data_IF_493340200260
#
_entry.id   IF_493340200260
#
_cell.length_a   1.000
_cell.length_b   1.000
_cell.length_c   1.000
_cell.angle_alpha   90.00
_cell.angle_beta   90.00
_cell.angle_gamma   90.00
#
_symmetry.space_group_name_H-M   'P 1'
#
loop_
_entity.id
_entity.type
_entity.pdbx_description
1 polymer ?
#
# COMPACT_ATOMS: atom_id res chain seq x y z
N UNK A 1 -3.02 -18.99 0.06
CA UNK A 1 -3.18 -18.05 -0.64
C UNK A 1 -4.18 -18.03 -2.16
N UNK A 2 -5.15 -16.88 -2.14
CA UNK A 2 -5.69 -17.25 -3.15
C UNK A 2 -5.35 -16.83 -4.53
N UNK A 3 -5.70 -17.31 -5.75
CA UNK A 3 -5.03 -16.47 -7.07
C UNK A 3 -5.06 -15.11 -7.41
N UNK A 4 -6.32 -14.56 -6.71
CA UNK A 4 -6.90 -13.39 -7.11
C UNK A 4 -5.69 -12.49 -6.41
N UNK A 5 -5.12 -12.77 -5.11
CA UNK A 5 -4.43 -11.85 -3.47
C UNK A 5 -2.98 -12.23 -4.52
N UNK A 6 -3.07 -13.44 -4.84
CA UNK A 6 -1.09 -13.40 -5.91
C UNK A 6 -1.13 -12.55 -7.07
N UNK A 7 -2.42 -12.72 -7.86
CA UNK A 7 -2.35 -11.81 -8.95
C UNK A 7 -2.32 -10.21 -8.32
N UNK A 8 -2.93 -9.53 -7.40
CA UNK A 8 -2.71 -8.14 -6.38
C UNK A 8 -0.96 -7.77 -6.06
N UNK A 9 -0.81 -8.91 -5.57
CA UNK A 9 0.58 -8.50 -4.83
C UNK A 9 1.64 -9.02 -5.37
N UNK A 10 1.48 -9.66 -6.90
CA UNK A 10 2.61 -9.91 -8.21
C UNK A 10 2.54 -8.39 -8.52
N UNK A 11 1.55 -7.48 -9.11
CA UNK A 11 1.04 -6.54 -9.75
C UNK A 11 1.70 -5.24 -8.63
N UNK A 12 1.42 -5.44 -7.30
CA UNK A 12 2.26 -4.39 -6.52
C UNK A 12 3.84 -4.77 -6.37
N UNK A 13 4.45 -5.56 -6.72
CA UNK A 13 5.40 -5.84 -6.42
C UNK A 13 6.18 -6.01 -7.54
N UNK A 14 5.83 -6.22 -8.63
CA UNK A 14 6.87 -6.55 -10.18
C UNK A 14 6.57 -4.88 -11.38
N UNK A 15 5.36 -4.33 -10.62
CA UNK A 15 5.20 -2.96 -11.67
C UNK A 15 4.43 -1.54 -10.47
N UNK A 16 3.86 -2.07 -9.95
CA UNK A 16 3.39 -0.87 -9.01
C UNK A 16 4.63 -0.18 -8.17
N UNK A 17 5.26 -1.02 -7.67
CA UNK A 17 6.86 -0.44 -6.93
C UNK A 17 7.74 0.24 -7.38
N UNK A 18 8.12 -0.73 -8.74
CA UNK A 18 8.78 -0.43 -9.67
C UNK A 18 8.93 0.70 -10.59
N UNK A 19 7.63 1.36 -10.77
CA UNK A 19 7.48 2.31 -11.37
C UNK A 19 7.27 3.52 -10.17
N UNK A 20 6.34 3.49 -9.12
CA UNK A 20 6.97 4.37 -8.08
C UNK A 20 8.35 4.69 -7.79
N UNK A 21 9.34 3.43 -7.58
CA UNK A 21 10.64 3.48 -7.60
C UNK A 21 11.13 4.85 -8.07
N UNK A 22 11.06 4.98 -9.58
CA UNK A 22 11.57 5.85 -10.53
C UNK A 22 11.18 7.19 -10.23
N UNK A 23 10.04 7.45 -9.95
CA UNK A 23 9.23 8.67 -9.23
C UNK A 23 9.92 9.22 -8.07
N UNK A 24 10.36 8.38 -7.54
CA UNK A 24 11.02 8.66 -5.86
C UNK A 24 12.82 8.62 -6.73
N UNK A 25 13.61 8.52 -7.99
CA UNK A 25 14.57 8.62 -7.83
C UNK A 25 15.69 7.16 -7.50
N UNK A 26 15.17 6.46 -7.13
CA UNK A 26 15.31 5.14 -6.89
C UNK A 26 15.60 4.28 -8.06
N UNK A 27 16.35 3.46 -8.43
CA UNK A 27 16.94 2.57 -9.33
C UNK A 27 15.78 0.83 -8.83
N UNK A 28 15.22 0.70 -9.71
CA UNK A 28 14.08 -0.46 -9.41
C UNK A 28 14.88 -1.52 -9.84
N UNK A 29 16.25 -1.62 -10.09
CA UNK A 29 16.78 -3.46 -11.03
C UNK A 29 16.75 -4.05 -9.53
N UNK A 30 17.77 -3.27 -8.40
CA UNK A 30 18.31 -3.82 -7.53
C UNK A 30 16.98 -4.91 -6.51
N UNK A 31 16.06 -3.73 -6.26
CA UNK A 31 14.74 -4.74 -6.15
C UNK A 31 14.18 -5.70 -6.40
N UNK A 32 13.88 -5.14 -7.74
CA UNK A 32 13.21 -6.11 -8.88
C UNK A 32 13.84 -7.59 -8.26
N UNK A 33 15.21 -8.14 -8.50
CA UNK A 33 15.92 -9.10 -8.42
C UNK A 33 15.52 -10.10 -7.12
N UNK A 34 15.04 -9.23 -6.16
CA UNK A 34 14.18 -9.77 -5.24
C UNK A 34 12.82 -10.02 -5.05
N UNK A 35 12.32 -8.93 -5.83
CA UNK A 35 11.06 -9.03 -6.11
C UNK A 35 10.55 -10.43 -7.09
N UNK A 36 11.14 -10.62 -7.84
CA UNK A 36 10.92 -11.14 -8.88
C UNK A 36 10.99 -12.88 -8.03
N UNK A 37 11.76 -13.42 -7.45
CA UNK A 37 11.28 -14.60 -6.56
C UNK A 37 10.24 -14.58 -5.33
N UNK A 38 10.31 -13.59 -4.86
CA UNK A 38 8.67 -12.88 -4.26
C UNK A 38 7.70 -13.73 -4.68
N UNK A 39 7.68 -13.03 -5.85
CA UNK A 39 6.43 -12.93 -6.43
C UNK A 39 6.44 -14.84 -6.73
N UNK A 40 7.21 -15.32 -7.43
CA UNK A 40 6.82 -16.73 -7.48
C UNK A 40 6.52 -17.14 -6.33
N UNK A 41 7.29 -17.35 -5.12
CA UNK A 41 6.74 -17.85 -3.68
C UNK A 41 5.17 -17.76 -3.20
N UNK A 42 4.09 -16.57 -4.45
CA UNK A 42 3.12 -16.76 -3.90
C UNK A 42 2.43 -17.70 -4.75
N UNK A 43 2.97 -18.17 -5.69
CA UNK A 43 2.41 -19.25 -6.69
C UNK A 43 2.58 -21.35 -6.35
N UNK A 44 3.17 -21.00 -4.97
CA UNK A 44 4.08 -22.27 -4.83
C UNK A 44 3.37 -22.46 -3.29
N UNK A 45 3.43 -23.90 -3.57
CA UNK A 45 2.88 -24.18 -2.37
C UNK A 45 3.69 -23.77 -0.72
N UNK A 46 2.77 -23.85 0.19
CA UNK A 46 3.95 -23.16 1.61
C UNK A 46 5.09 -24.28 2.05
N UNK A 47 6.18 -23.58 2.22
CA UNK A 47 7.36 -24.75 2.47
C UNK A 47 8.66 -24.00 2.56
N UNK A 48 10.10 -24.40 2.46
CA UNK A 48 11.23 -23.78 3.07
C UNK A 48 11.27 -23.02 1.49
N UNK A 49 11.01 -23.75 0.44
CA UNK A 49 11.10 -22.94 -0.94
C UNK A 49 10.87 -21.95 -1.07
N UNK A 50 9.39 -21.46 -0.50
CA UNK A 50 8.48 -20.29 -0.60
C UNK A 50 8.77 -19.59 0.35
N UNK A 51 9.37 -19.92 1.56
CA UNK A 51 9.98 -19.26 2.61
C UNK A 51 11.30 -18.67 1.81
N UNK A 52 11.96 -19.76 1.75
CA UNK A 52 13.46 -19.17 0.80
C UNK A 52 13.34 -17.53 -0.06
N UNK A 53 12.21 -17.96 -0.60
CA UNK A 53 12.20 -17.03 -2.23
C UNK A 53 11.55 -15.65 -1.31
N UNK A 54 10.15 -15.67 -0.41
CA UNK A 54 10.03 -14.65 0.07
C UNK A 54 10.92 -14.11 0.72
N UNK A 55 12.45 -14.30 1.40
CA UNK A 55 13.19 -13.94 2.10
C UNK A 55 14.12 -12.98 1.10
N UNK A 56 14.37 -13.50 -0.14
CA UNK A 56 14.70 -12.67 -1.26
C UNK A 56 14.30 -11.17 -1.43
N UNK A 57 12.43 -11.36 -1.35
CA UNK A 57 12.05 -10.47 -1.63
C UNK A 57 11.89 -9.32 -0.26
N UNK A 58 12.22 -10.06 0.82
CA UNK A 58 12.61 -8.99 2.39
C UNK A 58 13.99 -8.67 2.13
N UNK A 59 14.61 -8.78 1.57
CA UNK A 59 16.03 -8.61 1.49
C UNK A 59 16.16 -7.49 0.35
N UNK A 60 15.48 -7.45 -0.79
CA UNK A 60 14.91 -6.46 -1.51
C UNK A 60 14.12 -5.03 -1.10
N UNK A 61 13.52 -5.62 0.15
CA UNK A 61 12.54 -4.64 0.57
C UNK A 61 13.35 -3.47 2.09
N UNK A 62 14.44 -4.55 2.02
CA UNK A 62 15.58 -3.90 3.13
C UNK A 62 16.08 -2.93 2.52
N UNK A 63 16.80 -2.80 0.92
CA UNK A 63 17.25 -1.84 0.11
C UNK A 63 16.65 -0.72 -0.19
N UNK A 64 15.16 -0.70 -0.11
CA UNK A 64 14.44 0.42 0.07
C UNK A 64 14.09 1.17 1.16
N UNK A 65 14.33 0.44 2.19
CA UNK A 65 14.06 0.67 3.73
C UNK A 65 15.59 1.59 3.89
N UNK A 66 16.87 1.28 3.65
CA UNK A 66 17.70 1.88 3.64
C UNK A 66 17.49 3.46 2.77
N UNK A 67 16.86 3.16 1.83
CA UNK A 67 16.81 4.80 0.72
C UNK A 67 15.61 5.58 1.53
N UNK A 68 15.02 5.11 2.36
CA UNK A 68 14.23 6.23 3.34
C UNK A 68 14.70 7.09 4.61
N UNK A 69 16.12 6.48 5.12
CA UNK A 69 16.73 7.34 5.81
C UNK A 69 17.38 7.94 5.57
N UNK A 70 17.94 8.85 4.33
CA UNK A 70 18.33 9.59 4.21
C UNK A 70 17.08 11.10 4.51
N UNK A 71 16.07 10.49 4.17
CA UNK A 71 14.65 11.26 3.93
C UNK A 71 14.13 11.58 5.64
N UNK A 72 15.05 10.97 6.60
CA UNK A 72 14.05 10.93 8.06
C UNK A 72 15.34 11.90 8.59
N UNK A 73 16.54 12.15 8.56
CA UNK A 73 17.31 13.25 8.54
C UNK A 73 16.88 14.55 8.97
N UNK A 74 16.31 14.98 7.97
CA UNK A 74 15.37 16.40 7.77
C UNK A 74 14.18 16.26 7.24
N UNK A 75 13.38 15.91 8.23
CA UNK A 75 12.09 15.03 7.46
C UNK A 75 10.79 16.47 7.68
N UNK A 76 10.63 16.86 6.48
CA UNK A 76 9.52 17.49 5.75
C UNK A 76 8.11 16.55 5.83
N UNK A 77 7.38 16.83 5.33
CA UNK A 77 5.75 16.62 5.65
C UNK A 77 6.01 15.42 4.03
N UNK A 78 6.65 16.20 2.71
CA UNK A 78 6.75 15.06 1.39
C UNK A 78 7.82 13.46 1.75
N UNK A 79 9.22 14.39 2.53
CA UNK A 79 9.75 13.49 2.49
C UNK A 79 9.70 12.14 3.64
N UNK A 80 8.96 12.52 4.79
CA UNK A 80 8.10 11.25 5.36
C UNK A 80 6.72 10.61 4.68
N UNK A 81 5.83 11.26 3.69
CA UNK A 81 5.73 9.98 2.82
C UNK A 81 6.20 9.47 1.90
N UNK A 82 7.52 10.01 1.36
CA UNK A 82 8.32 9.65 1.12
C UNK A 82 9.38 8.39 1.42
N UNK A 83 9.51 8.49 2.65
CA UNK A 83 10.01 7.50 3.89
C UNK A 83 9.10 6.27 4.26
N UNK A 84 7.81 6.59 4.26
CA UNK A 84 6.67 5.85 4.60
C UNK A 84 6.59 4.47 3.32
N UNK A 85 6.29 5.46 2.01
CA UNK A 85 6.57 4.61 0.57
C UNK A 85 7.31 3.63 0.95
N UNK A 86 8.74 4.13 1.05
CA UNK A 86 9.95 3.02 0.89
C UNK A 86 10.24 2.02 2.06
N UNK A 87 9.39 2.55 3.53
CA UNK A 87 10.15 1.48 4.30
C UNK A 87 8.57 0.64 4.52
N UNK A 88 7.72 0.57 4.11
CA UNK A 88 6.35 0.16 4.28
C UNK A 88 6.22 -1.35 3.27
N UNK A 89 6.78 -1.49 2.19
CA UNK A 89 7.19 -2.84 1.70
C UNK A 89 7.74 -4.16 2.20
N UNK A 90 8.86 -3.50 3.62
CA UNK A 90 9.64 -3.91 4.40
C UNK A 90 8.11 -4.81 5.71
N UNK A 91 7.05 -4.36 5.88
CA UNK A 91 6.36 -4.58 6.41
C UNK A 91 5.18 -6.09 5.59
N UNK A 92 5.43 -5.68 4.39
CA UNK A 92 4.85 -7.03 3.73
C UNK A 92 5.67 -7.70 3.37
N UNK A 93 6.90 -7.70 3.76
CA UNK A 93 7.82 -8.63 3.42
C UNK A 93 7.90 -9.64 4.70
N UNK A 94 8.07 -9.44 5.70
CA UNK A 94 7.54 -10.04 6.83
C UNK A 94 6.88 -10.61 7.01
N UNK A 95 5.29 -10.42 6.69
CA UNK A 95 4.05 -10.94 6.60
C UNK A 95 4.16 -12.05 5.49
N UNK A 96 4.59 -11.65 4.33
CA UNK A 96 4.76 -12.90 3.33
C UNK A 96 5.29 -13.50 3.61
N UNK A 97 6.94 -13.55 4.54
CA UNK A 97 7.61 -14.18 4.93
C UNK A 97 7.07 -15.65 6.06
N UNK A 98 6.47 -14.93 6.93
CA UNK A 98 5.52 -15.68 7.84
C UNK A 98 4.33 -16.26 7.30
N UNK A 99 3.47 -15.78 6.61
CA UNK A 99 2.57 -16.64 5.69
C UNK A 99 3.12 -17.65 4.74
N UNK A 100 4.14 -17.65 3.99
CA UNK A 100 4.75 -18.72 3.39
C UNK A 100 5.29 -19.73 4.03
N UNK A 101 5.87 -19.59 5.11
CA UNK A 101 6.17 -20.00 6.41
C UNK A 101 4.99 -21.30 7.24
N UNK A 102 3.99 -20.20 7.34
CA UNK A 102 2.49 -20.83 7.67
C UNK A 102 2.33 -20.26 9.10
N UNK A 103 3.48 -19.60 9.65
CA UNK A 103 3.12 -19.29 10.60
C UNK A 103 2.41 -17.66 11.18
N UNK A 104 1.84 -17.82 12.59
CA UNK A 104 0.94 -16.66 13.26
C UNK A 104 2.15 -15.42 13.68
N UNK A 105 2.41 -14.14 13.00
CA UNK A 105 2.64 -13.48 13.15
C UNK A 105 2.43 -12.24 13.76
N UNK A 106 2.74 -12.38 15.77
CA UNK A 106 1.70 -10.79 16.08
C UNK A 106 0.32 -11.44 15.91
N UNK A 107 -0.47 -12.37 15.78
CA UNK A 107 -1.99 -12.77 16.71
C UNK A 107 -2.37 -13.11 15.06
N UNK A 108 -1.44 -12.42 14.09
CA UNK A 108 -2.44 -12.69 12.28
C UNK A 108 -2.03 -14.01 12.12
N UNK A 109 -3.58 -14.18 11.50
CA UNK A 109 -3.43 -15.54 10.59
C UNK A 109 -2.70 -15.84 9.49
N UNK A 110 -1.92 -16.92 8.75
CA UNK A 110 -1.68 -16.66 7.22
C UNK A 110 -2.77 -15.88 6.44
N UNK A 111 -4.00 -16.12 6.57
CA UNK A 111 -4.49 -15.34 5.83
C UNK A 111 -5.21 -13.95 6.00
N UNK A 112 -4.62 -13.44 6.91
CA UNK A 112 -4.58 -12.29 7.49
C UNK A 112 -3.39 -11.52 6.25
N UNK A 113 -2.38 -12.20 7.16
CA UNK A 113 -0.81 -11.94 6.56
C UNK A 113 -0.81 -11.45 4.56
N UNK A 114 -1.43 -12.61 4.54
CA UNK A 114 -1.43 -11.93 3.02
C UNK A 114 -2.31 -10.85 2.40
N UNK A 115 -3.51 -11.10 3.23
CA UNK A 115 -3.71 -9.39 2.71
C UNK A 115 -2.94 -8.49 3.62
N UNK A 116 -2.72 -8.48 4.68
CA UNK A 116 -1.07 -7.32 4.88
C UNK A 116 -0.48 -6.81 3.85
N UNK A 117 0.47 -7.68 3.43
CA UNK A 117 1.16 -7.85 2.23
C UNK A 117 0.43 -7.05 0.94
N UNK A 118 -0.67 -7.41 0.37
CA UNK A 118 -1.08 -6.38 -0.56
C UNK A 118 -1.42 -4.62 0.33
N UNK A 119 -2.26 -4.80 1.62
CA UNK A 119 -2.19 -3.31 1.87
C UNK A 119 -0.60 -2.96 1.96
N UNK A 120 0.07 -3.39 2.30
CA UNK A 120 1.48 -2.46 2.13
C UNK A 120 2.32 -1.97 1.24
N UNK A 121 1.25 -2.45 -0.02
CA UNK A 121 2.25 -2.29 -1.42
C UNK A 121 1.08 -1.05 -1.99
N UNK A 122 -0.24 -1.28 -1.80
CA UNK A 122 -1.32 -0.02 -2.06
C UNK A 122 -1.44 1.44 -1.10
N UNK A 123 -1.49 0.97 -0.09
CA UNK A 123 -1.95 2.12 0.70
C UNK A 123 -0.76 2.25 1.33
N UNK A 124 0.42 0.76 1.97
CA UNK A 124 2.04 1.59 2.56
C UNK A 124 2.54 2.47 1.48
N UNK A 125 3.21 1.50 0.33
CA UNK A 125 3.73 2.43 -0.88
C UNK A 125 3.00 2.96 -1.40
N UNK A 126 2.29 2.46 -2.75
CA UNK A 126 1.44 3.57 -3.51
C UNK A 126 0.53 5.03 -2.92
N UNK A 127 -0.19 4.85 -2.20
CA UNK A 127 -0.89 6.12 -1.38
C UNK A 127 0.41 6.67 -0.75
N UNK A 128 1.02 6.62 -0.03
CA UNK A 128 1.93 7.14 0.37
C UNK A 128 2.69 8.07 -0.87
N UNK A 129 3.34 7.45 -1.32
CA UNK A 129 3.57 8.07 -3.24
C UNK A 129 3.07 9.23 -3.60
N UNK A 130 1.74 8.82 -3.48
CA UNK A 130 0.75 9.32 -4.28
C UNK A 130 0.59 10.60 -3.50
N UNK A 131 0.05 10.42 -1.97
CA UNK A 131 0.29 11.85 -1.22
C UNK A 131 1.13 12.69 -1.34
N UNK A 132 2.50 12.35 -1.42
CA UNK A 132 3.71 13.06 -1.34
C UNK A 132 4.24 13.61 -2.48
N UNK A 133 3.87 13.07 -3.53
CA UNK A 133 3.89 13.83 -4.62
C UNK A 133 2.88 15.10 -5.21
N UNK A 134 1.49 14.75 -5.10
CA UNK A 134 0.19 15.74 -4.64
C UNK A 134 0.74 16.42 -4.00
N UNK A 135 0.97 16.44 -2.91
CA UNK A 135 1.03 17.43 -1.52
C UNK A 135 2.05 18.00 -1.73
N UNK A 136 3.72 17.80 -2.46
CA UNK A 136 4.53 18.52 -3.00
C UNK A 136 3.85 19.53 -4.01
N UNK A 137 3.15 19.25 -5.25
CA UNK A 137 2.17 19.74 -6.13
C UNK A 137 1.69 21.03 -5.58
N UNK A 138 0.76 20.62 -4.74
CA UNK A 138 -0.28 21.82 -4.27
C UNK A 138 0.28 22.55 -3.11
N UNK A 139 1.37 22.34 -2.70
CA UNK A 139 2.15 23.25 -1.66
C UNK A 139 1.69 22.31 0.09
N UNK A 140 1.05 21.64 -0.15
CA UNK A 140 0.10 20.99 1.50
C UNK A 140 0.95 19.44 1.72
N UNK A 141 1.81 19.94 3.04
CA UNK A 141 1.78 19.50 4.10
C UNK A 141 1.13 18.24 4.84
N UNK A 142 -0.15 18.82 4.74
CA UNK A 142 -1.09 17.85 5.86
C UNK A 142 -1.49 16.89 4.41
N UNK A 143 -1.78 16.93 3.08
CA UNK A 143 -2.15 16.18 1.98
C UNK A 143 -1.08 15.01 2.53
N UNK A 144 0.51 15.50 2.69
CA UNK A 144 1.37 14.56 2.23
C UNK A 144 1.66 13.50 3.51
N UNK A 145 1.06 14.38 4.69
CA UNK A 145 1.03 13.40 5.96
C UNK A 145 -0.30 12.53 6.26
N UNK A 146 -1.49 12.61 5.68
CA UNK A 146 -2.65 11.64 5.71
C UNK A 146 -2.48 10.14 5.75
N UNK A 147 -1.62 10.06 4.80
CA UNK A 147 -1.60 8.71 4.29
C UNK A 147 -0.38 8.02 5.27
N UNK A 148 0.45 8.53 5.68
CA UNK A 148 1.64 8.26 6.68
C UNK A 148 1.00 7.62 7.87
N UNK A 149 0.54 9.02 8.31
CA UNK A 149 -0.82 9.31 9.93
C UNK A 149 -1.79 7.98 9.83
N UNK A 150 -2.74 8.21 8.78
CA UNK A 150 -3.54 6.92 8.38
C UNK A 150 -3.47 5.56 8.72
N UNK A 151 -2.00 5.22 8.10
CA UNK A 151 -1.37 3.73 8.20
C UNK A 151 -1.21 3.46 9.43
N UNK A 152 0.05 4.42 10.18
CA UNK A 152 -0.04 4.18 11.44
C UNK A 152 -0.93 4.20 12.30
N UNK A 153 -2.43 4.82 12.12
CA UNK A 153 -2.86 4.52 13.18
C UNK A 153 -4.45 3.28 12.32
N UNK A 154 -4.09 2.91 11.60
CA UNK A 154 -5.03 1.31 11.16
C UNK A 154 -4.43 0.91 11.96
N UNK A 155 -2.88 0.52 11.76
CA UNK A 155 -1.94 -0.33 12.02
C UNK A 155 -1.87 -0.59 13.38
N UNK A 156 -1.66 0.35 14.41
CA UNK A 156 -1.82 0.43 15.62
C UNK A 156 -2.97 0.12 16.26
N UNK A 157 -3.91 0.52 15.47
CA UNK A 157 -5.94 0.64 15.83
C UNK A 157 -6.15 -1.20 15.87
N UNK A 158 -5.47 -1.87 15.08
CA UNK A 158 -6.08 -3.50 14.93
C UNK A 158 -4.86 -4.05 16.22
N UNK A 159 -3.90 -3.33 17.32
CA UNK A 159 -3.53 -3.93 18.63
C UNK A 159 -4.41 -3.20 19.93
N UNK A 160 -5.38 -2.14 19.73
CA UNK A 160 -5.94 -1.80 20.79
C UNK A 160 -7.42 -2.05 20.11
N UNK A 161 -7.86 -2.24 19.17
CA UNK A 161 -9.51 -3.17 18.32
C UNK A 161 -10.18 -2.40 17.45
N UNK A 162 -11.13 -2.94 17.47
CA UNK A 162 -11.99 -2.72 16.02
C UNK A 162 -12.40 -0.97 15.61
N UNK A 163 -12.59 -0.22 16.93
CA UNK A 163 -13.00 1.05 16.98
C UNK A 163 -12.01 2.23 16.86
N UNK A 164 -10.34 1.54 17.31
CA UNK A 164 -9.47 2.45 16.93
C UNK A 164 -8.95 2.16 15.46
N UNK A 165 -8.95 0.81 14.77
CA UNK A 165 -9.24 0.17 13.42
C UNK A 165 -9.97 1.02 12.39
N UNK A 166 -11.03 1.69 12.81
CA UNK A 166 -12.51 2.54 12.30
C UNK A 166 -11.65 3.86 12.33
N UNK A 167 -11.39 4.45 13.87
CA UNK A 167 -10.56 5.77 13.58
C UNK A 167 -9.56 6.31 12.67
N UNK A 168 -8.54 4.94 12.23
CA UNK A 168 -7.66 5.00 11.26
C UNK A 168 -7.99 5.20 10.01
N UNK A 169 -9.09 4.45 9.77
CA UNK A 169 -10.01 4.26 8.79
C UNK A 169 -10.68 5.78 7.95
N UNK A 170 -11.03 6.13 8.66
CA UNK A 170 -12.03 7.17 8.63
C UNK A 170 -11.14 8.78 8.48
N UNK A 171 -9.98 8.79 9.32
CA UNK A 171 -8.31 9.18 8.91
C UNK A 171 -7.89 9.28 7.13
N UNK A 172 -7.52 7.86 7.08
CA UNK A 172 -6.78 7.66 5.92
C UNK A 172 -7.91 8.03 4.81
N UNK A 173 -9.13 7.73 4.96
CA UNK A 173 -10.13 7.56 3.87
C UNK A 173 -10.39 9.06 3.52
N UNK A 174 -10.68 10.02 4.59
CA UNK A 174 -10.21 11.67 4.22
C UNK A 174 -9.26 12.19 3.61
N UNK A 175 -8.15 11.86 3.96
CA UNK A 175 -6.61 11.82 3.63
C UNK A 175 -6.48 11.69 2.11
N UNK A 176 -7.08 10.62 1.55
CA UNK A 176 -6.94 9.95 0.51
C UNK A 176 -8.01 10.96 -0.24
N UNK A 177 -9.04 11.37 -0.31
CA UNK A 177 -10.28 12.50 -0.67
C UNK A 177 -9.47 13.73 -0.92
N UNK A 178 -8.85 13.73 0.19
CA UNK A 178 -7.56 15.17 -0.39
C UNK A 178 -6.71 15.39 -1.02
N UNK A 179 -6.13 14.22 -0.94
CA UNK A 179 -5.59 13.91 -1.84
C UNK A 179 -5.96 13.83 -3.17
N UNK A 180 -7.40 12.85 -3.35
CA UNK A 180 -7.57 13.01 -4.20
C UNK A 180 -8.44 14.29 -5.36
N UNK A 181 -9.26 14.83 -4.25
CA UNK A 181 -9.63 16.57 -4.56
C UNK A 181 -8.06 17.13 -5.01
N UNK A 182 -7.14 17.45 -4.58
CA UNK A 182 -5.42 17.95 -4.77
C UNK A 182 -5.32 17.66 -6.30
N UNK A 183 -5.28 16.51 -6.69
CA UNK A 183 -4.56 15.92 -7.77
C UNK A 183 -6.00 16.01 -8.67
N UNK A 184 -6.91 16.17 -8.98
CA UNK A 184 -7.73 16.45 -9.61
C UNK A 184 -7.69 18.09 -9.73
N UNK A 185 -7.75 18.94 -8.79
CA UNK A 185 -6.98 20.37 -9.32
C UNK A 185 -6.09 20.77 -10.13
N UNK A 186 -5.04 19.70 -9.86
CA UNK A 186 -3.55 20.18 -10.18
C UNK A 186 -3.32 19.36 -11.92
N UNK A 187 -4.31 18.04 -12.18
CA UNK A 187 -4.03 17.40 -13.41
C UNK A 187 -5.09 17.00 -13.67
N UNK A 188 -5.26 17.56 -14.66
CA UNK A 188 -6.67 17.43 -16.28
C UNK A 188 -6.55 15.72 -16.46
N UNK A 189 -7.61 14.91 -16.32
CA UNK A 189 -8.28 13.97 -17.22
C UNK A 189 -8.05 12.72 -16.55
N UNK A 190 -6.90 11.35 -16.30
CA UNK A 190 -6.61 10.03 -15.79
C UNK A 190 -7.07 10.48 -14.29
N UNK A 191 -7.01 11.60 -13.82
CA UNK A 191 -7.32 11.71 -12.42
C UNK A 191 -8.74 11.84 -12.09
N UNK A 192 -9.66 11.95 -12.83
CA UNK A 192 -11.53 11.55 -12.56
C UNK A 192 -11.85 10.21 -12.32
N UNK A 193 -11.11 9.60 -13.31
CA UNK A 193 -11.60 8.17 -13.38
C UNK A 193 -10.70 7.31 -12.09
N UNK A 194 -9.83 7.45 -11.79
CA UNK A 194 -8.39 7.21 -10.53
C UNK A 194 -9.53 7.50 -9.33
N UNK A 195 -9.99 8.96 -9.39
CA UNK A 195 -10.50 9.24 -8.66
C UNK A 195 -11.48 9.29 -7.95
N UNK A 196 -12.84 8.66 -9.09
CA UNK A 196 -13.96 8.14 -8.80
C UNK A 196 -13.85 6.50 -8.25
N UNK A 197 -13.00 5.61 -8.58
CA UNK A 197 -12.63 4.53 -8.13
C UNK A 197 -12.05 4.32 -6.87
N UNK A 198 -11.50 5.56 -6.05
CA UNK A 198 -10.54 5.58 -4.90
C UNK A 198 -12.03 6.35 -4.05
N UNK A 199 -12.87 7.15 -4.42
CA UNK A 199 -13.58 7.44 -3.63
C UNK A 199 -14.89 6.32 -3.29
N UNK A 200 -15.01 4.85 -3.73
CA UNK A 200 -16.35 4.03 -4.01
C UNK A 200 -15.25 2.99 -3.70
N UNK A 201 -13.62 2.75 -3.22
CA UNK A 201 -13.27 1.81 -2.80
C UNK A 201 -13.19 2.65 -1.23
N UNK A 202 -12.79 3.49 -1.02
CA UNK A 202 -12.64 4.26 0.47
C UNK A 202 -14.26 4.14 1.18
N UNK A 203 -15.30 4.52 0.51
CA UNK A 203 -16.53 4.01 0.78
C UNK A 203 -16.51 2.76 1.11
N UNK A 204 -16.53 1.61 0.45
CA UNK A 204 -16.60 0.12 0.61
C UNK A 204 -15.42 0.33 2.25
N UNK A 205 -14.33 0.17 2.04
CA UNK A 205 -13.35 0.64 3.46
C UNK A 205 -14.48 0.66 4.29
N UNK A 206 -14.94 1.82 4.69
CA UNK A 206 -15.16 2.68 5.94
C UNK A 206 -16.56 1.95 6.17
N UNK A 207 -17.47 1.59 4.96
CA UNK A 207 -18.56 0.35 5.32
C UNK A 207 -18.35 -0.95 5.74
N UNK A 208 -17.35 -1.27 5.63
CA UNK A 208 -16.44 -2.86 6.12
C UNK A 208 -16.28 -2.59 7.56
N UNK A 209 -15.37 -1.38 8.11
CA UNK A 209 -14.75 -0.91 9.09
C UNK A 209 -16.20 -0.71 10.55
N UNK A 210 -16.82 0.21 9.66
CA UNK A 210 -18.33 0.28 10.52
C UNK A 210 -18.99 -0.76 10.94
N UNK A 211 -18.95 -2.13 9.69
CA UNK A 211 -19.72 -3.53 10.27
C UNK A 211 -18.69 -3.75 10.63
N UNK A 212 -17.53 -3.91 10.96
CA UNK A 212 -16.93 -4.79 11.96
C UNK A 212 -16.98 -3.97 13.55
N UNK A 213 -16.42 -3.21 13.44
CA UNK A 213 -16.66 -2.22 14.67
C UNK A 213 -17.71 -2.22 15.18
N UNK A 214 -19.07 -2.15 15.11
CA UNK A 214 -20.07 -1.92 15.64
C UNK A 214 -21.31 -3.47 15.43
N UNK A 215 -20.64 -4.48 15.08
CA UNK A 215 -21.08 -5.66 14.38
C UNK A 215 -22.36 -5.06 13.78
N UNK A 216 -22.77 -4.27 12.91
CA UNK A 216 -23.10 -4.70 11.79
C UNK A 216 -23.50 -5.55 10.50
N UNK A 217 -24.22 -5.84 9.72
CA UNK A 217 -23.80 -6.50 8.42
C UNK A 217 -22.71 -5.52 7.86
N UNK A 218 -22.19 -6.63 6.67
CA UNK A 218 -20.45 -5.95 6.45
C UNK A 218 -20.47 -6.82 4.86
N UNK A 219 -19.77 -6.35 4.20
CA UNK A 219 -19.51 -7.04 2.99
C UNK A 219 -18.31 -8.03 3.16
N UNK A 220 -18.44 -9.30 3.00
CA UNK A 220 -17.68 -10.04 3.03
C UNK A 220 -15.80 -10.18 2.57
N UNK A 221 -14.87 -10.49 3.34
CA UNK A 221 -13.48 -10.71 3.17
C UNK A 221 -13.57 -10.85 2.12
N UNK A 222 -14.16 -11.70 1.15
CA UNK A 222 -13.98 -12.19 -0.51
C UNK A 222 -14.41 -11.09 -1.25
N UNK A 223 -15.51 -10.66 -0.93
CA UNK A 223 -16.19 -9.58 -1.42
C UNK A 223 -15.58 -8.24 -1.94
N UNK A 224 -14.72 -7.93 -0.36
CA UNK A 224 -13.46 -6.21 -0.20
C UNK A 224 -12.58 -6.81 -1.30
N UNK A 225 -11.86 -8.15 -1.10
CA UNK A 225 -10.90 -8.38 -1.91
C UNK A 225 -11.40 -8.38 -3.48
N UNK A 226 -12.37 -8.49 -4.02
CA UNK A 226 -12.36 -8.39 -5.24
C UNK A 226 -13.20 -7.03 -5.71
N UNK A 227 -13.59 -6.18 -5.29
CA UNK A 227 -14.10 -4.81 -5.25
C UNK A 227 -13.07 -3.98 -4.52
N UNK A 228 -12.71 -3.75 -3.51
CA UNK A 228 -11.47 -2.67 -2.89
C UNK A 228 -10.24 -3.11 -3.25
N UNK A 229 -10.08 -4.29 -3.18
CA UNK A 229 -8.89 -4.58 -3.57
C UNK A 229 -8.22 -4.57 -4.61
N UNK A 230 -9.15 -5.00 -5.85
CA UNK A 230 -9.08 -4.80 -7.22
C UNK A 230 -9.12 -2.99 -7.68
N UNK A 231 -10.18 -2.49 -6.84
CA UNK A 231 -10.04 -1.01 -7.21
C UNK A 231 -8.61 0.01 -6.73
N UNK A 232 -8.40 -0.65 -5.82
CA UNK A 232 -7.00 0.27 -5.33
C UNK A 232 -5.96 -0.41 -6.18
N UNK A 233 -5.61 -1.51 -6.76
CA UNK A 233 -4.68 -2.24 -7.14
C UNK A 233 -4.69 -1.10 -8.74
N UNK A 234 -5.88 -1.76 -9.10
CA UNK A 234 -5.99 -1.24 -10.70
C UNK A 234 -6.26 0.46 -10.97
N UNK A 235 -7.65 0.55 -10.08
CA UNK A 235 -8.16 1.89 -10.50
C UNK A 235 -7.23 3.22 -9.64
N UNK A 236 -7.06 2.37 -8.56
CA UNK A 236 -5.82 4.18 -7.76
C UNK A 236 -4.65 3.92 -8.37
N UNK A 237 -3.69 2.44 -7.66
CA UNK A 237 -2.34 3.06 -7.55
C UNK A 237 -1.72 2.23 -8.93
N UNK A 238 -2.25 2.08 -9.37
CA UNK A 238 -1.68 1.88 -11.10
C UNK A 238 -1.59 3.05 -11.91
N UNK A 239 -2.78 3.29 -12.50
CA UNK A 239 -3.37 4.75 -13.03
C UNK A 239 -3.00 5.77 -12.19
N UNK A 240 -2.74 5.93 -11.17
CA UNK A 240 -2.12 7.45 -10.22
C UNK A 240 -1.04 7.30 -10.50
N UNK A 241 0.13 6.11 -10.51
CA UNK A 241 1.60 6.08 -10.68
C UNK A 241 1.68 6.02 -11.79
N UNK A 242 0.88 5.28 -12.93
CA UNK A 242 1.24 5.86 -14.32
C UNK A 242 0.71 7.21 -14.65
N UNK A 243 0.19 8.01 -14.49
CA UNK A 243 -0.44 8.86 -14.28
C UNK A 243 0.87 9.85 -14.08
N UNK A 244 0.95 9.55 -12.73
CA UNK A 244 2.72 11.09 -12.24
C UNK A 244 3.68 10.60 -13.23
N UNK A 245 3.58 9.49 -13.48
CA UNK A 245 5.14 9.35 -14.68
C UNK A 245 4.85 9.43 -15.96
N UNK A 246 3.67 10.24 -16.55
CA UNK A 246 3.73 10.80 -17.89
C UNK A 246 3.82 12.22 -17.90
N UNK A 247 3.61 12.94 -16.62
CA UNK A 247 3.55 14.43 -16.11
C UNK A 247 4.92 14.96 -16.20
N UNK A 248 5.67 14.14 -16.24
CA UNK A 248 7.79 14.09 -16.37
C UNK A 248 7.88 14.20 -14.95
N UNK A 249 9.62 13.31 -14.92
CA UNK A 249 9.96 13.46 -13.30
C UNK A 249 10.64 14.82 -12.84
N UNK A 250 9.80 14.96 -12.23
CA UNK A 250 10.01 16.99 -11.29
C UNK A 250 11.35 16.37 -10.72
#
# INVERSE_FOLDING_TARGET
MTPLIGAIVTLGMLVVIPMGLRLLGVRAWPFLAGALPGALSLWLPRGPLAVALAVCYGLATLYLAFHALPRLRRPDPVQLAAATALATPSVAALSLIAERAGYHLLGYTPHMLALTVAHFHFAGFAAALVAGLVGRQARSGAAALTVPAGTLLVLGGYFVGDWAELAGSVVLTAGMWWVGWLAWRSFRGVFLLTGAVLVASMLLALSWAVGQAAGLPHPSMELMIATHGVGNAFGFALCAVAALRRLDPL
#
